data_IF_998868335086
#
_entry.id   IF_998868335086
#
_cell.length_a   1.000
_cell.length_b   1.000
_cell.length_c   1.000
_cell.angle_alpha   90.00
_cell.angle_beta   90.00
_cell.angle_gamma   90.00
#
_symmetry.space_group_name_H-M   'P 1'
#
loop_
_entity.id
_entity.type
_entity.pdbx_description
1 polymer ?
#
# COMPACT_ATOMS: atom_id res chain seq x y z
N UNK A 1 25.93 6.43 -6.37
CA UNK A 1 24.54 6.81 -7.41
C UNK A 1 23.59 6.20 -7.07
N UNK A 2 22.04 6.33 -6.74
CA UNK A 2 21.11 5.82 -6.40
C UNK A 2 19.86 5.33 -7.38
N UNK A 3 20.25 3.84 -8.04
CA UNK A 3 19.81 3.11 -9.07
C UNK A 3 18.41 3.37 -9.92
N UNK A 4 18.45 3.35 -11.00
CA UNK A 4 17.08 3.77 -11.31
C UNK A 4 16.00 2.29 -11.23
N UNK A 5 15.17 2.62 -10.75
CA UNK A 5 14.26 1.11 -10.94
C UNK A 5 14.57 0.13 -9.91
N UNK A 6 14.67 0.57 -9.15
CA UNK A 6 15.12 -0.03 -7.65
C UNK A 6 14.31 -0.98 -6.59
N UNK A 7 12.85 -0.29 -6.80
CA UNK A 7 11.68 -1.22 -6.07
C UNK A 7 10.67 -1.79 -7.28
N UNK A 8 9.99 -2.84 -6.39
CA UNK A 8 8.11 -3.18 -6.72
C UNK A 8 7.81 -2.47 -5.55
N UNK A 9 6.94 -1.24 -6.28
CA UNK A 9 5.88 -1.33 -5.10
C UNK A 9 4.39 -2.27 -5.22
N UNK A 10 3.88 -2.66 -3.62
CA UNK A 10 3.02 -3.24 -3.71
C UNK A 10 1.97 -2.10 -2.87
N UNK A 11 1.01 -2.43 -3.31
CA UNK A 11 -0.31 -1.85 -2.29
C UNK A 11 -1.59 -2.57 -2.24
N UNK A 12 -1.84 -2.83 -0.85
CA UNK A 12 -2.74 -4.25 -1.09
C UNK A 12 -2.04 -4.98 -0.13
N UNK A 13 -2.98 -6.65 0.77
CA UNK A 13 -2.72 -7.49 1.14
C UNK A 13 -2.18 -8.79 0.43
N UNK A 14 -0.66 -8.55 0.17
CA UNK A 14 -0.44 -10.10 -0.97
C UNK A 14 -0.31 -11.26 -0.47
N UNK A 15 -0.34 -12.09 -1.30
CA UNK A 15 -0.22 -13.64 -0.97
C UNK A 15 0.81 -14.36 -0.81
N UNK A 16 0.79 -15.56 -0.19
CA UNK A 16 1.73 -16.54 -0.23
C UNK A 16 2.52 -16.43 -1.39
N UNK A 17 2.23 -16.64 -2.58
CA UNK A 17 2.82 -16.93 -3.89
C UNK A 17 3.56 -15.16 -4.43
N UNK A 18 2.84 -14.49 -3.86
CA UNK A 18 3.90 -12.78 -3.88
C UNK A 18 5.14 -13.01 -3.56
N UNK A 19 5.05 -13.09 -2.24
CA UNK A 19 6.18 -13.30 -1.12
C UNK A 19 7.32 -14.87 -1.53
N UNK A 20 6.93 -15.39 -1.85
CA UNK A 20 7.71 -16.54 -2.55
C UNK A 20 8.80 -15.82 -3.73
N UNK A 21 7.60 -15.67 -4.39
CA UNK A 21 8.19 -14.87 -6.33
C UNK A 21 9.18 -14.09 -6.04
N UNK A 22 8.97 -12.76 -4.91
CA UNK A 22 9.59 -11.59 -5.06
C UNK A 22 10.97 -11.67 -3.45
N UNK A 23 11.46 -12.75 -3.54
CA UNK A 23 11.73 -12.52 -1.56
C UNK A 23 12.90 -12.34 -1.70
N UNK A 24 14.21 -11.67 -3.31
CA UNK A 24 15.28 -11.00 -3.51
C UNK A 24 15.04 -9.59 -3.61
N UNK A 25 14.04 -9.34 -3.72
CA UNK A 25 13.41 -7.85 -4.49
C UNK A 25 13.67 -6.84 -3.21
N UNK A 26 13.65 -5.94 -3.79
CA UNK A 26 13.55 -4.55 -2.82
C UNK A 26 12.28 -3.97 -3.03
N UNK A 27 11.19 -4.56 -1.84
CA UNK A 27 9.66 -3.86 -1.61
C UNK A 27 9.72 -2.90 -1.36
N UNK A 28 8.69 -1.59 -1.76
CA UNK A 28 8.10 -0.47 -1.78
C UNK A 28 6.68 -0.55 -1.33
N UNK A 29 6.28 -0.16 -0.03
CA UNK A 29 4.99 -0.08 0.18
C UNK A 29 4.56 1.26 1.11
N UNK A 30 3.31 1.46 1.09
CA UNK A 30 2.75 2.14 2.05
C UNK A 30 2.22 2.01 3.39
N UNK A 31 1.66 3.13 4.10
CA UNK A 31 1.07 3.08 5.19
C UNK A 31 -0.23 2.59 4.97
N UNK A 32 -1.24 3.06 3.99
CA UNK A 32 -2.19 2.63 3.69
C UNK A 32 -3.25 3.38 4.71
N UNK A 33 -3.45 4.65 5.47
CA UNK A 33 -4.42 5.18 5.75
C UNK A 33 -5.81 4.83 5.46
N UNK A 34 -6.72 5.45 6.15
CA UNK A 34 -6.53 5.28 7.68
C UNK A 34 -6.07 4.24 8.81
N UNK A 35 -6.74 3.02 8.09
CA UNK A 35 -6.61 1.81 8.86
C UNK A 35 -5.11 1.59 8.91
N UNK A 36 -4.05 1.74 8.51
CA UNK A 36 -2.34 1.51 8.68
C UNK A 36 -2.02 -0.03 8.42
N UNK A 37 -3.09 -0.09 7.31
CA UNK A 37 -2.99 -1.84 6.95
C UNK A 37 -1.07 -1.88 6.44
N UNK A 38 -0.70 -1.37 5.71
CA UNK A 38 0.84 -1.37 5.24
C UNK A 38 1.73 -1.38 6.80
N UNK A 39 1.37 -0.31 7.57
CA UNK A 39 2.14 -0.09 8.04
C UNK A 39 2.24 -1.25 9.63
N UNK A 40 0.89 -1.66 9.72
CA UNK A 40 0.29 -2.58 10.87
C UNK A 40 0.96 -4.00 10.33
N UNK A 41 0.14 -4.55 9.41
CA UNK A 41 0.08 -5.41 9.19
C UNK A 41 1.00 -6.07 8.17
N UNK A 42 1.05 -5.39 6.88
CA UNK A 42 2.69 -5.54 5.88
C UNK A 42 3.64 -5.53 6.35
N UNK A 43 4.37 -4.95 6.58
CA UNK A 43 5.45 -4.30 7.81
C UNK A 43 5.98 -5.69 8.55
N UNK A 44 5.07 -5.88 9.20
CA UNK A 44 4.90 -7.38 10.57
C UNK A 44 5.55 -8.63 9.05
N UNK A 45 4.97 -8.81 7.97
CA UNK A 45 5.36 -9.94 7.28
C UNK A 45 6.36 -10.02 6.48
N UNK A 46 6.37 -8.93 6.06
CA UNK A 46 7.73 -8.91 5.12
C UNK A 46 8.69 -8.92 6.02
N UNK A 47 8.89 -8.65 7.52
CA UNK A 47 9.55 -8.91 8.66
C UNK A 47 9.60 -10.18 8.77
N UNK A 48 8.87 -10.60 9.34
CA UNK A 48 8.85 -11.71 9.08
C UNK A 48 9.25 -12.91 8.39
N UNK A 49 9.25 -12.91 6.79
CA UNK A 49 9.87 -13.55 5.80
C UNK A 49 11.34 -12.94 5.23
N UNK A 50 11.89 -11.99 6.32
CA UNK A 50 13.40 -11.35 6.32
C UNK A 50 12.80 -10.73 4.69
N UNK A 51 12.42 -10.16 4.20
CA UNK A 51 12.26 -9.70 2.93
C UNK A 51 13.08 -8.04 2.80
N UNK A 52 13.72 -7.41 2.44
CA UNK A 52 14.33 -6.25 1.92
C UNK A 52 13.08 -5.37 1.65
N UNK A 53 12.79 -4.37 2.68
CA UNK A 53 11.16 -3.57 2.62
C UNK A 53 11.71 -1.98 2.73
N UNK A 54 10.98 -0.97 2.31
CA UNK A 54 10.65 0.59 2.52
C UNK A 54 9.04 0.88 2.86
N UNK A 55 9.21 1.05 3.98
CA UNK A 55 7.60 2.00 3.92
C UNK A 55 8.04 3.28 3.89
N UNK A 56 6.41 4.16 3.53
CA UNK A 56 6.72 5.35 2.94
C UNK A 56 5.07 5.59 3.39
N UNK A 57 5.06 6.85 3.75
CA UNK A 57 3.71 7.18 3.89
C UNK A 57 3.11 7.59 2.60
N UNK A 58 1.56 7.50 2.37
CA UNK A 58 0.70 7.42 0.88
C UNK A 58 1.23 8.60 0.20
N UNK A 59 1.09 10.16 0.86
CA UNK A 59 1.46 11.30 -0.10
C UNK A 59 3.07 11.33 -0.76
N UNK A 60 4.30 10.18 -0.06
CA UNK A 60 5.43 10.29 -0.80
C UNK A 60 5.50 9.64 -1.94
N UNK A 61 4.43 8.74 -2.51
CA UNK A 61 3.54 7.75 -3.97
C UNK A 61 4.33 9.03 -5.15
N UNK A 62 4.12 9.90 -4.98
CA UNK A 62 4.36 10.51 -6.52
C UNK A 62 5.60 10.70 -6.30
N UNK A 63 6.75 11.17 -5.91
CA UNK A 63 7.57 11.42 -5.67
C UNK A 63 8.70 10.10 -6.18
N UNK A 64 8.22 8.85 -5.76
CA UNK A 64 8.92 7.78 -6.03
C UNK A 64 8.32 7.19 -7.85
N UNK A 65 7.27 8.10 -7.90
CA UNK A 65 6.89 7.75 -9.18
C UNK A 65 8.01 8.64 -10.12
N UNK A 66 7.94 9.95 -9.75
CA UNK A 66 8.57 10.91 -10.29
C UNK A 66 9.85 11.20 -10.85
N UNK A 67 10.46 10.14 -9.07
CA UNK A 67 11.89 9.86 -9.20
C UNK A 67 12.77 8.32 -10.19
N UNK A 68 11.89 7.65 -10.75
CA UNK A 68 11.87 6.53 -11.36
C UNK A 68 12.39 5.35 -10.46
N UNK A 69 12.01 5.66 -9.56
CA UNK A 69 13.17 4.31 -8.22
C UNK A 69 11.88 3.37 -8.44
N UNK A 70 10.53 3.16 -9.06
CA UNK A 70 9.45 2.27 -9.18
C UNK A 70 9.68 1.38 -10.14
N UNK A 71 10.10 0.23 -10.43
CA UNK A 71 10.26 -0.52 -11.38
C UNK A 71 8.88 -1.21 -11.85
N UNK A 72 8.38 -1.50 -11.19
CA UNK A 72 6.77 -1.96 -11.34
C UNK A 72 5.90 -2.18 -10.27
N UNK A 73 4.60 -2.24 -10.31
CA UNK A 73 3.68 -1.88 -9.39
C UNK A 73 2.90 -3.49 -8.96
N UNK A 74 2.84 -3.60 -8.10
CA UNK A 74 1.89 -5.01 -7.87
C UNK A 74 0.72 -4.61 -6.69
N UNK A 75 -0.81 -4.81 -7.28
CA UNK A 75 -1.74 -4.25 -6.93
C UNK A 75 -2.70 -5.57 -6.26
N UNK A 76 -3.34 -5.66 -5.11
CA UNK A 76 -3.85 -6.68 -4.27
C UNK A 76 -5.30 -6.28 -4.10
N UNK A 77 -6.29 -6.63 -4.79
CA UNK A 77 -7.22 -7.28 -4.19
C UNK A 77 -8.05 -7.91 -3.65
N UNK A 78 -9.31 -7.95 -2.70
CA UNK A 78 -9.58 -8.74 -2.18
C UNK A 78 -10.65 -9.98 -3.01
N UNK A 79 -10.85 -10.89 -2.16
CA UNK A 79 -12.15 -12.05 -3.00
C UNK A 79 -13.06 -11.21 -3.47
N UNK A 80 -13.16 -10.19 -3.16
CA UNK A 80 -14.97 -9.64 -4.16
C UNK A 80 -14.53 -8.33 -4.97
N UNK A 81 -12.90 -8.78 -5.44
CA UNK A 81 -12.08 -8.01 -6.66
C UNK A 81 -12.21 -6.60 -6.55
N UNK A 82 -12.31 -6.35 -5.00
CA UNK A 82 -11.81 -4.76 -4.37
C UNK A 82 -10.54 -4.50 -4.22
N UNK A 83 -10.26 -3.03 -4.57
CA UNK A 83 -8.72 -2.62 -3.88
C UNK A 83 -9.35 -1.77 -2.41
N UNK A 84 -8.13 -1.75 -1.54
CA UNK A 84 -8.33 -0.87 -0.69
C UNK A 84 -8.11 0.62 -1.05
N UNK A 85 -8.76 1.97 0.01
CA UNK A 85 -8.38 3.10 -0.81
C UNK A 85 -7.10 3.70 -1.23
N UNK A 86 -6.76 4.60 -2.10
CA UNK A 86 -5.61 4.78 -2.85
C UNK A 86 -4.98 4.13 -3.66
N UNK A 87 -6.08 3.07 -4.27
CA UNK A 87 -4.69 2.06 -5.09
C UNK A 87 -5.66 2.61 -6.85
N UNK A 88 -6.51 3.09 -6.89
CA UNK A 88 -6.92 4.58 -7.97
C UNK A 88 -5.42 5.25 -7.99
N UNK A 89 -5.11 5.98 -7.26
CA UNK A 89 -4.22 6.96 -6.97
C UNK A 89 -2.85 5.84 -7.80
N UNK A 90 -2.69 4.84 -7.33
CA UNK A 90 -1.66 4.37 -7.63
C UNK A 90 -1.45 3.65 -9.16
N UNK A 91 -2.58 3.12 -9.23
CA UNK A 91 -2.50 2.87 -10.88
C UNK A 91 -2.71 4.34 -12.12
N UNK A 92 -2.79 5.21 -11.67
CA UNK A 92 -3.40 6.74 -12.06
C UNK A 92 -2.14 7.25 -12.52
N UNK A 93 -1.06 6.90 -11.19
CA UNK A 93 0.71 7.25 -11.15
C UNK A 93 1.28 6.03 -12.01
N UNK A 94 1.15 4.87 -11.92
CA UNK A 94 1.75 3.74 -12.77
C UNK A 94 1.38 4.05 -14.18
N UNK A 95 0.62 4.66 -14.40
CA UNK A 95 -0.17 5.17 -16.10
C UNK A 95 0.29 6.29 -16.43
N UNK A 96 0.50 6.93 -15.57
CA UNK A 96 1.11 8.37 -16.21
C UNK A 96 2.62 8.27 -16.23
N UNK A 97 3.56 7.46 -15.40
CA UNK A 97 4.21 7.29 -15.29
C UNK A 97 5.06 5.88 -16.38
N UNK A 98 3.93 5.19 -17.11
CA UNK A 98 4.24 4.12 -17.88
C UNK A 98 5.17 3.21 -17.21
N UNK A 99 4.73 2.55 -16.09
CA UNK A 99 5.30 1.85 -14.93
C UNK A 99 4.25 0.43 -15.08
N UNK A 100 4.68 -0.49 -15.34
CA UNK A 100 3.71 -2.02 -15.41
C UNK A 100 3.27 -1.71 -14.33
N UNK A 101 1.86 -2.31 -14.25
CA UNK A 101 0.74 -2.81 -12.94
C UNK A 101 0.21 -4.42 -13.48
N UNK A 102 0.73 -5.25 -12.50
CA UNK A 102 0.27 -6.53 -12.28
C UNK A 102 -0.64 -6.42 -11.02
N UNK A 103 -2.13 -6.77 -11.31
CA UNK A 103 -3.22 -7.03 -10.97
C UNK A 103 -3.23 -8.55 -9.99
N UNK A 104 -3.45 -8.87 -8.69
CA UNK A 104 -3.33 -9.96 -8.36
C UNK A 104 -4.28 -10.44 -6.86
N UNK A 105 -4.81 -11.07 -6.85
CA UNK A 105 -5.21 -11.55 -5.40
C UNK A 105 -4.62 -11.74 -4.98
N UNK A 106 -5.04 -11.00 -3.45
CA UNK A 106 -4.37 -10.66 -2.08
C UNK A 106 -4.62 -11.46 -1.21
N UNK A 107 -4.68 -11.53 -0.04
CA UNK A 107 -4.54 -12.47 1.18
C UNK A 107 -5.47 -11.24 1.91
N UNK A 108 -6.49 -12.07 2.68
CA UNK A 108 -7.50 -11.57 4.46
C UNK A 108 -6.81 -11.64 5.29
N UNK A 109 -5.55 -10.81 5.90
CA UNK A 109 -5.11 -10.75 6.89
C UNK A 109 -6.40 -10.15 7.88
N UNK A 110 -6.42 -10.86 9.19
CA UNK A 110 -7.28 -10.35 10.16
C UNK A 110 -6.18 -9.59 10.98
N UNK A 111 -6.43 -8.14 10.86
CA UNK A 111 -6.14 -7.25 11.78
C UNK A 111 -6.79 -7.41 13.11
N UNK A 112 -5.98 -7.51 14.13
CA UNK A 112 -6.49 -7.73 15.27
C UNK A 112 -7.45 -6.68 15.91
N UNK A 113 -6.90 -5.77 15.49
CA UNK A 113 -8.44 -4.49 16.02
C UNK A 113 -8.54 -3.43 15.00
N UNK A 114 -9.01 -2.64 13.85
CA UNK A 114 -9.57 -1.31 13.61
C UNK A 114 -9.47 -0.55 14.39
N UNK A 115 -7.91 0.34 14.59
CA UNK A 115 -7.88 1.67 15.69
C UNK A 115 -8.44 2.99 15.17
N UNK A 116 -8.27 2.84 13.60
CA UNK A 116 -8.59 4.27 12.66
C UNK A 116 -9.32 4.08 11.54
N UNK A 117 -10.57 4.54 11.87
CA UNK A 117 -11.51 4.27 11.07
C UNK A 117 -11.50 5.08 9.90
N UNK A 118 -11.67 6.49 10.28
CA UNK A 118 -11.31 7.71 10.06
C UNK A 118 -10.11 8.75 9.86
N UNK A 119 -10.23 9.68 8.97
CA UNK A 119 -8.88 10.47 9.26
C UNK A 119 -8.91 11.66 10.70
N UNK A 120 -9.92 11.24 11.26
CA UNK A 120 -9.93 11.89 13.19
C UNK A 120 -9.08 11.34 13.88
N UNK A 121 -8.61 9.69 13.64
CA UNK A 121 -7.68 9.09 14.50
C UNK A 121 -6.06 8.81 14.07
N UNK A 122 -5.44 8.18 14.78
CA UNK A 122 -4.33 8.11 14.54
C UNK A 122 -3.66 7.23 15.30
N UNK A 123 -4.05 5.91 15.46
CA UNK A 123 -3.34 4.81 16.94
C UNK A 123 -3.99 4.92 17.94
N UNK A 124 -5.79 5.17 17.51
CA UNK A 124 -6.95 5.78 18.25
C UNK A 124 -6.64 6.72 19.25
N UNK A 125 -5.91 7.55 18.65
CA UNK A 125 -5.91 9.14 19.28
C UNK A 125 -6.37 9.94 18.39
N UNK A 126 -7.11 10.67 18.94
CA UNK A 126 -7.55 11.61 18.16
C UNK A 126 -6.47 12.81 17.71
N UNK A 127 -6.24 13.38 16.37
CA UNK A 127 -5.28 14.02 15.94
C UNK A 127 -6.05 15.17 15.33
N UNK A 128 -7.30 15.17 14.84
CA UNK A 128 -8.60 16.46 14.49
C UNK A 128 -9.09 17.31 15.55
N UNK A 129 -9.39 18.41 15.28
CA UNK A 129 -10.12 19.81 16.46
C UNK A 129 -11.36 18.66 16.23
N UNK A 130 -12.45 19.34 17.52
CA UNK A 130 -13.23 18.64 17.64
C UNK A 130 -14.26 19.24 16.87
N UNK A 131 -15.65 18.66 16.05
CA UNK A 131 -16.40 18.63 15.61
C UNK A 131 -15.90 18.76 13.94
N UNK A 132 -14.69 18.58 13.74
CA UNK A 132 -14.06 18.69 12.53
C UNK A 132 -15.24 17.64 11.45
N UNK A 133 -15.66 17.86 10.14
CA UNK A 133 -16.44 17.02 8.92
C UNK A 133 -14.66 15.82 8.29
N UNK A 134 -14.99 14.66 8.11
CA UNK A 134 -13.97 13.81 7.69
C UNK A 134 -15.47 13.09 6.65
N UNK A 135 -14.34 12.34 5.85
CA UNK A 135 -14.72 11.51 4.78
C UNK A 135 -13.89 10.44 5.14
N UNK A 136 -15.20 8.96 5.11
CA UNK A 136 -14.55 7.85 5.08
C UNK A 136 -13.79 7.39 3.62
N UNK A 137 -13.04 6.87 3.46
CA UNK A 137 -12.80 6.21 1.95
C UNK A 137 -12.83 5.50 1.79
N UNK A 138 -13.82 5.30 0.35
CA UNK A 138 -14.61 3.59 0.36
C UNK A 138 -13.71 2.94 -0.45
N UNK A 139 -13.91 1.41 -0.22
CA UNK A 139 -12.95 0.72 -1.44
C UNK A 139 -13.33 1.07 -2.86
N UNK A 140 -12.40 0.00 -3.39
CA UNK A 140 -11.92 1.03 -5.25
C UNK A 140 -12.54 -0.26 -5.61
N UNK A 141 -12.89 -0.30 -7.42
CA UNK A 141 -12.94 -1.27 -8.13
C UNK A 141 -11.98 -0.05 -9.23
N UNK A 142 -11.04 -0.59 -9.92
CA UNK A 142 -10.38 -0.70 -11.28
C UNK A 142 -10.52 -0.88 -12.40
N UNK A 143 -11.28 -0.45 -13.03
CA UNK A 143 -11.21 -0.96 -14.49
C UNK A 143 -10.52 -1.15 -15.39
#
# INVERSE_FOLDING_TARGET
MAKINDFIFIYGLPDKTFYENNKKENILFSEMRPRLLGARALSKELKKRKMKSTLICDSALGHFFFARRVKKVCLFKNKEGVFPPGALTVKILADYHKVTVEITNGETVKVARVLDADAKTFMGKKVTLKKIKTITPQTETLI
#
